data_IF_742600344941
#
_entry.id   IF_742600344941
#
_cell.length_a   1.000
_cell.length_b   1.000
_cell.length_c   1.000
_cell.angle_alpha   90.00
_cell.angle_beta   90.00
_cell.angle_gamma   90.00
#
_symmetry.space_group_name_H-M   'P 1'
#
loop_
_entity.id
_entity.type
_entity.pdbx_description
1 polymer ?
#
# COMPACT_ATOMS: atom_id res chain seq x y z
N UNK A 1 -13.43 -10.87 -34.49
CA UNK A 1 -14.07 -10.06 -34.00
C UNK A 1 -14.61 -8.35 -34.47
N UNK A 2 -15.15 -8.35 -35.21
CA UNK A 2 -15.69 -6.79 -35.39
C UNK A 2 -16.44 -5.76 -34.77
N UNK A 3 -16.16 -5.02 -34.28
CA UNK A 3 -16.53 -4.16 -33.65
C UNK A 3 -17.53 -3.30 -34.08
N UNK A 4 -19.09 -2.86 -34.01
CA UNK A 4 -20.09 -2.44 -34.43
C UNK A 4 -19.79 -1.38 -34.94
N UNK A 5 -20.48 -0.85 -35.99
CA UNK A 5 -19.95 0.74 -36.73
C UNK A 5 -21.07 2.04 -36.56
N UNK A 6 -21.92 1.53 -35.00
CA UNK A 6 -22.48 2.13 -34.13
C UNK A 6 -21.67 3.07 -33.26
N UNK A 7 -20.98 2.17 -33.05
CA UNK A 7 -20.10 3.07 -31.26
C UNK A 7 -18.79 3.74 -31.94
N UNK A 8 -18.52 4.14 -33.34
CA UNK A 8 -17.87 4.83 -33.52
C UNK A 8 -18.46 6.29 -34.14
N UNK A 9 -20.10 6.23 -34.82
CA UNK A 9 -20.70 7.50 -34.57
C UNK A 9 -21.09 8.31 -33.29
N UNK A 10 -21.08 8.07 -32.12
CA UNK A 10 -20.90 8.44 -30.97
C UNK A 10 -19.96 9.30 -30.36
N UNK A 11 -18.91 8.94 -30.54
CA UNK A 11 -17.46 9.83 -30.36
C UNK A 11 -16.89 11.02 -30.94
N UNK A 12 -17.87 11.16 -32.01
CA UNK A 12 -17.78 12.50 -33.19
C UNK A 12 -18.95 13.08 -32.79
N UNK A 13 -19.46 13.39 -31.57
CA UNK A 13 -20.46 14.22 -31.27
C UNK A 13 -19.90 15.02 -30.39
N UNK A 14 -19.26 15.26 -29.62
CA UNK A 14 -19.03 15.54 -28.05
C UNK A 14 -17.70 16.71 -28.50
N UNK A 15 -16.96 16.93 -29.75
CA UNK A 15 -15.75 17.68 -30.20
C UNK A 15 -16.41 18.77 -30.21
N UNK A 16 -17.73 19.96 -29.98
CA UNK A 16 -17.80 21.38 -30.47
C UNK A 16 -18.00 21.84 -28.97
N UNK A 17 -17.49 23.50 -28.79
CA UNK A 17 -17.82 24.21 -28.18
C UNK A 17 -17.65 23.62 -26.17
N UNK A 18 -15.57 23.89 -26.05
CA UNK A 18 -15.71 24.21 -25.15
C UNK A 18 -14.91 25.93 -25.29
N UNK A 19 -15.41 26.53 -24.81
CA UNK A 19 -14.86 28.41 -24.73
C UNK A 19 -13.66 28.20 -23.75
N UNK A 20 -12.40 28.03 -24.34
CA UNK A 20 -11.48 28.40 -23.54
C UNK A 20 -11.24 29.90 -22.35
N UNK A 21 -11.73 29.71 -20.99
CA UNK A 21 -11.24 30.85 -20.20
C UNK A 21 -9.85 30.99 -19.75
N UNK A 22 -9.32 32.11 -20.24
CA UNK A 22 -7.69 32.01 -19.94
C UNK A 22 -7.14 31.77 -18.99
N UNK A 23 -6.31 31.58 -18.47
CA UNK A 23 -5.27 30.57 -16.87
C UNK A 23 -5.73 31.64 -15.89
N UNK A 24 -5.43 33.05 -16.70
CA UNK A 24 -5.18 34.24 -15.57
C UNK A 24 -6.31 34.78 -14.37
N UNK A 25 -7.57 34.44 -14.61
CA UNK A 25 -8.88 34.71 -14.04
C UNK A 25 -9.03 33.47 -13.05
N UNK A 26 -8.52 32.25 -12.77
CA UNK A 26 -8.91 31.62 -11.85
C UNK A 26 -8.40 31.72 -10.31
N UNK A 27 -7.04 32.67 -10.39
CA UNK A 27 -5.78 32.78 -9.21
C UNK A 27 -6.94 33.75 -8.34
N UNK A 28 -7.50 35.04 -8.91
CA UNK A 28 -7.96 36.07 -8.14
C UNK A 28 -9.14 35.43 -7.00
N UNK A 29 -9.81 34.93 -6.68
CA UNK A 29 -11.25 34.55 -6.46
C UNK A 29 -11.25 33.93 -5.05
N UNK A 30 -10.06 33.58 -4.45
CA UNK A 30 -9.96 32.44 -3.29
C UNK A 30 -9.64 32.90 -2.19
N UNK A 31 -9.40 34.10 -1.93
CA UNK A 31 -8.51 34.98 -0.84
C UNK A 31 -9.32 34.93 -0.06
N UNK A 32 -10.92 34.91 0.48
CA UNK A 32 -11.48 35.62 1.50
C UNK A 32 -12.69 34.67 2.19
N UNK A 33 -12.26 33.24 1.82
CA UNK A 33 -12.71 31.99 2.99
C UNK A 33 -12.05 32.33 4.10
N UNK A 34 -12.78 32.41 5.74
CA UNK A 34 -12.19 32.40 7.15
C UNK A 34 -11.78 30.84 7.15
N UNK A 35 -10.87 30.44 7.73
CA UNK A 35 -10.08 29.66 7.94
C UNK A 35 -10.45 28.12 9.13
N UNK A 36 -11.35 27.26 8.71
CA UNK A 36 -12.01 26.77 9.73
C UNK A 36 -10.97 26.36 10.97
N UNK A 37 -11.35 27.01 12.59
CA UNK A 37 -10.83 26.27 13.35
C UNK A 37 -10.80 25.12 14.00
N UNK A 38 -10.21 24.24 13.46
CA UNK A 38 -10.33 22.72 14.57
C UNK A 38 -9.85 22.79 15.80
N UNK A 39 -11.00 22.60 16.57
CA UNK A 39 -10.94 22.38 18.11
C UNK A 39 -9.85 21.18 19.00
N UNK A 40 -8.93 22.14 19.60
CA UNK A 40 -8.02 21.36 19.84
C UNK A 40 -7.94 20.53 20.98
N UNK A 41 -7.87 19.06 20.52
CA UNK A 41 -8.32 17.94 21.47
C UNK A 41 -6.97 17.37 22.18
N UNK A 42 -7.25 17.68 23.72
CA UNK A 42 -6.63 18.00 24.73
C UNK A 42 -6.90 16.33 25.22
N UNK A 43 -6.02 14.88 25.55
CA UNK A 43 -5.61 14.39 25.99
C UNK A 43 -5.33 13.14 25.12
N UNK A 44 -4.67 12.60 24.65
CA UNK A 44 -3.89 11.57 23.85
C UNK A 44 -3.28 10.80 25.28
N UNK A 45 -3.65 9.76 25.77
CA UNK A 45 -3.20 8.69 26.25
C UNK A 45 -2.01 7.72 25.53
N UNK A 46 -0.51 8.15 26.08
CA UNK A 46 0.48 7.48 25.08
C UNK A 46 0.05 5.99 24.88
N UNK A 47 -0.90 5.28 24.39
CA UNK A 47 -1.10 4.14 24.06
C UNK A 47 0.11 4.56 22.84
N UNK A 48 1.00 4.01 21.93
CA UNK A 48 1.27 4.44 20.75
C UNK A 48 0.38 3.46 19.51
N UNK A 49 -0.14 4.28 19.04
CA UNK A 49 -1.45 3.47 17.70
C UNK A 49 -0.61 2.49 17.46
N UNK A 50 -1.34 1.63 16.79
CA UNK A 50 -0.69 0.19 16.12
C UNK A 50 0.61 0.51 14.36
N UNK A 51 -0.03 1.86 14.18
CA UNK A 51 0.86 1.73 13.26
C UNK A 51 2.63 2.78 13.32
N UNK A 52 2.51 3.30 14.85
CA UNK A 52 3.79 3.51 15.15
C UNK A 52 4.68 2.47 15.63
N UNK A 53 3.70 1.34 16.18
CA UNK A 53 4.48 0.31 16.89
C UNK A 53 4.74 -0.86 15.83
N UNK A 54 4.30 -0.57 14.57
CA UNK A 54 4.72 -1.39 13.57
C UNK A 54 6.02 -0.94 12.89
N UNK A 55 5.81 0.49 13.06
CA UNK A 55 7.15 1.48 12.53
C UNK A 55 8.40 0.99 13.46
N UNK A 56 7.77 1.19 14.61
CA UNK A 56 9.08 0.71 15.87
C UNK A 56 9.87 -0.75 15.53
N UNK A 57 8.82 -1.34 15.24
CA UNK A 57 9.27 -2.84 14.74
C UNK A 57 9.85 -2.85 13.99
N UNK A 58 9.45 -2.75 12.60
CA UNK A 58 10.61 -2.36 11.10
C UNK A 58 11.65 -1.50 11.35
N UNK A 59 11.81 -0.62 12.49
CA UNK A 59 13.40 -0.03 12.61
C UNK A 59 13.63 -1.10 13.74
N UNK A 60 13.75 -1.64 14.17
CA UNK A 60 14.26 -2.88 15.36
C UNK A 60 14.97 -4.04 14.69
N UNK A 61 14.23 -4.17 13.64
CA UNK A 61 14.33 -5.23 12.67
C UNK A 61 15.54 -4.52 11.32
N UNK A 62 15.69 -3.30 11.81
CA UNK A 62 16.75 -3.08 10.56
C UNK A 62 16.45 -2.60 9.32
N UNK A 63 15.42 -2.62 8.88
CA UNK A 63 14.67 -1.85 8.12
C UNK A 63 15.01 -0.79 7.47
N UNK A 64 15.49 -0.27 6.27
CA UNK A 64 16.01 1.12 6.00
C UNK A 64 15.60 1.44 4.91
N UNK A 65 15.09 0.62 4.09
CA UNK A 65 14.14 0.68 2.58
C UNK A 65 12.64 0.34 2.67
N UNK A 66 11.62 1.46 2.28
CA UNK A 66 10.06 1.67 2.17
C UNK A 66 9.92 1.57 0.63
N UNK A 67 9.23 0.54 0.01
CA UNK A 67 9.16 0.84 -1.26
C UNK A 67 7.24 0.71 -0.98
N UNK A 68 6.55 1.81 -1.42
CA UNK A 68 5.11 1.90 -1.73
C UNK A 68 4.70 2.05 -2.77
N UNK A 69 3.19 1.80 -2.71
CA UNK A 69 2.03 2.37 -3.89
C UNK A 69 1.29 3.13 -2.91
N UNK A 70 1.02 4.48 -2.74
CA UNK A 70 -0.05 5.48 -1.87
C UNK A 70 -1.34 4.36 -1.58
N UNK A 71 -1.55 4.07 -0.59
CA UNK A 71 -2.87 3.46 0.08
C UNK A 71 -3.20 3.91 1.22
N UNK A 72 -4.32 4.38 1.32
CA UNK A 72 -4.90 4.43 2.62
C UNK A 72 -4.96 4.38 3.78
N UNK A 73 -4.80 2.37 3.52
CA UNK A 73 -4.47 1.59 5.11
C UNK A 73 -2.66 1.55 5.55
N UNK A 74 -2.05 2.06 4.64
CA UNK A 74 -0.83 2.73 4.81
C UNK A 74 -0.49 4.36 5.13
N UNK A 75 -1.10 4.73 5.30
CA UNK A 75 -0.94 6.38 4.96
C UNK A 75 0.09 6.85 6.20
N UNK A 76 -0.06 6.41 7.72
CA UNK A 76 0.43 6.42 8.96
C UNK A 76 2.18 6.28 8.41
N UNK A 77 2.05 4.65 8.33
CA UNK A 77 3.29 3.79 8.23
C UNK A 77 4.22 4.97 6.70
N UNK A 78 3.62 5.44 5.69
CA UNK A 78 4.04 6.13 4.64
C UNK A 78 4.45 7.63 5.19
N UNK A 79 3.73 8.12 6.07
CA UNK A 79 4.24 9.63 6.10
C UNK A 79 5.57 9.36 7.78
N UNK A 80 5.17 8.56 8.73
CA UNK A 80 6.72 8.14 9.18
C UNK A 80 7.70 7.83 8.74
N UNK A 81 7.68 7.06 7.54
CA UNK A 81 8.99 6.40 6.82
C UNK A 81 9.13 7.86 6.35
N UNK A 82 8.47 8.66 5.61
CA UNK A 82 8.90 9.64 4.52
C UNK A 82 9.43 10.61 5.47
N UNK A 83 9.27 10.96 6.60
CA UNK A 83 9.87 12.23 7.99
C UNK A 83 11.01 11.49 8.62
N UNK A 84 11.40 9.96 8.77
CA UNK A 84 12.40 9.75 9.14
C UNK A 84 13.58 9.29 8.59
N UNK A 85 14.83 10.08 9.09
CA UNK A 85 16.04 10.80 8.06
C UNK A 85 16.45 9.13 7.90
N UNK A 86 16.63 7.83 8.66
CA UNK A 86 17.09 7.07 8.50
C UNK A 86 16.74 5.70 7.19
N UNK A 87 15.32 6.17 7.37
CA UNK A 87 14.71 5.17 6.14
C UNK A 87 14.53 6.05 4.59
N UNK A 88 15.40 5.20 3.87
CA UNK A 88 14.74 5.78 2.23
C UNK A 88 13.62 5.32 1.82
N UNK A 89 12.43 6.11 1.79
CA UNK A 89 11.67 5.79 0.61
C UNK A 89 11.80 5.77 -0.33
N UNK A 90 10.60 4.85 -1.22
CA UNK A 90 10.35 5.03 -2.61
C UNK A 90 9.12 4.78 -3.39
N UNK A 91 8.42 5.49 -3.56
CA UNK A 91 7.30 6.20 -4.22
C UNK A 91 7.03 5.21 -5.53
N UNK A 92 6.46 3.75 -5.47
CA UNK A 92 6.78 2.67 -7.12
C UNK A 92 5.46 3.57 -7.59
N UNK A 93 5.71 3.46 -8.88
CA UNK A 93 4.37 3.47 -9.90
C UNK A 93 3.42 1.91 -10.15
N UNK A 94 4.57 0.94 -9.90
CA UNK A 94 3.65 -0.30 -9.62
C UNK A 94 4.15 -0.82 -8.89
N UNK A 95 3.07 -1.83 -7.70
CA UNK A 95 3.65 -2.61 -6.80
C UNK A 95 4.61 -3.69 -7.43
N UNK A 96 4.90 -4.37 -8.08
CA UNK A 96 6.16 -5.36 -8.75
C UNK A 96 7.56 -4.73 -8.77
N UNK A 97 7.49 -3.32 -8.99
CA UNK A 97 8.82 -2.81 -9.13
C UNK A 97 9.52 -2.18 -7.52
N UNK A 98 8.76 -2.61 -6.58
CA UNK A 98 9.30 -3.11 -5.19
C UNK A 98 9.38 -3.83 -4.93
N UNK A 99 9.13 -5.15 -5.56
CA UNK A 99 10.07 -6.28 -5.39
C UNK A 99 10.93 -6.47 -5.71
N UNK A 100 11.78 -5.87 -6.99
CA UNK A 100 12.98 -5.91 -7.64
C UNK A 100 13.64 -4.99 -6.96
N UNK A 101 13.32 -3.84 -6.37
CA UNK A 101 13.77 -2.87 -5.83
C UNK A 101 14.19 -3.60 -4.50
N UNK A 102 12.99 -4.07 -3.73
CA UNK A 102 13.67 -5.22 -2.50
C UNK A 102 14.67 -5.97 -1.99
N UNK A 103 14.36 -7.02 -3.53
CA UNK A 103 15.65 -8.01 -3.74
C UNK A 103 16.93 -6.87 -4.05
N UNK A 104 17.13 -6.20 -4.76
CA UNK A 104 18.25 -4.87 -5.22
C UNK A 104 18.99 -4.69 -3.89
N UNK A 105 18.07 -4.37 -2.95
CA UNK A 105 18.10 -3.31 -1.56
C UNK A 105 19.36 -4.66 -0.65
N UNK A 106 18.31 -5.52 -0.33
CA UNK A 106 18.99 -7.01 0.25
C UNK A 106 20.55 -7.41 -0.21
N UNK A 107 20.67 -7.17 -1.63
CA UNK A 107 21.74 -7.53 -2.40
C UNK A 107 22.61 -6.35 -1.85
N UNK A 108 22.40 -5.05 -1.72
CA UNK A 108 23.34 -4.04 -1.68
C UNK A 108 23.08 -3.75 0.14
N UNK A 109 22.54 -4.82 0.93
CA UNK A 109 23.29 -5.17 2.35
C UNK A 109 22.14 -4.17 3.19
N UNK A 110 20.58 -4.13 2.73
CA UNK A 110 19.83 -3.16 2.97
C UNK A 110 18.73 -3.70 3.33
N UNK A 111 18.12 -4.05 4.28
CA UNK A 111 16.73 -4.41 4.49
C UNK A 111 15.62 -3.81 4.32
N UNK A 112 14.45 -4.40 3.39
CA UNK A 112 13.68 -3.11 3.49
C UNK A 112 12.18 -3.63 3.17
N UNK A 113 10.71 -2.92 3.02
CA UNK A 113 9.52 -3.51 3.48
C UNK A 113 9.17 -2.73 1.96
N UNK A 114 8.01 -3.74 1.48
CA UNK A 114 7.33 -3.44 0.33
C UNK A 114 5.59 -2.95 1.09
N UNK A 115 5.18 -1.92 1.22
CA UNK A 115 3.74 -1.74 1.54
C UNK A 115 2.72 -1.58 0.36
N UNK A 116 1.67 -2.16 0.30
CA UNK A 116 0.87 -2.57 -0.85
C UNK A 116 -0.51 -2.76 -0.59
N UNK A 117 -1.70 -2.68 -1.35
CA UNK A 117 -2.67 -2.83 -1.23
C UNK A 117 -3.04 -4.56 -1.95
N UNK A 118 -4.21 -5.37 -1.69
CA UNK A 118 -4.74 -6.46 -2.04
C UNK A 118 -4.39 -6.77 -3.18
N UNK A 119 -5.16 -5.36 -4.27
CA UNK A 119 -5.37 -5.27 -5.23
C UNK A 119 -4.14 -5.49 -6.25
N UNK A 120 -2.65 -4.67 -5.75
CA UNK A 120 -1.64 -5.03 -6.32
C UNK A 120 -1.06 -6.25 -6.30
N UNK A 121 -1.16 -7.15 -5.46
CA UNK A 121 -0.94 -8.59 -5.28
C UNK A 121 -0.53 -8.86 -6.39
N UNK A 122 -2.21 -9.16 -7.33
CA UNK A 122 -1.93 -9.31 -8.78
C UNK A 122 -1.25 -9.55 -9.61
N UNK A 123 -0.56 -8.02 -9.42
CA UNK A 123 0.43 -7.92 -10.41
C UNK A 123 2.02 -8.26 -9.90
N UNK A 124 1.72 -8.86 -8.57
CA UNK A 124 3.31 -8.92 -8.17
C UNK A 124 3.88 -10.61 -8.58
N UNK A 125 2.98 -11.49 -8.60
CA UNK A 125 2.74 -12.78 -8.90
C UNK A 125 3.95 -12.90 -9.30
N UNK A 126 3.64 -12.92 -10.70
CA UNK A 126 5.32 -13.28 -11.53
C UNK A 126 6.74 -12.94 -11.10
N UNK A 127 6.53 -11.81 -10.46
CA UNK A 127 7.60 -10.99 -10.25
C UNK A 127 8.21 -11.32 -8.40
N UNK A 128 7.36 -11.79 -8.25
CA UNK A 128 7.86 -12.51 -6.75
C UNK A 128 8.42 -13.57 -7.24
N UNK A 129 8.46 -14.56 -7.77
CA UNK A 129 9.23 -15.21 -8.41
C UNK A 129 10.76 -15.17 -8.39
N UNK A 130 11.37 -13.95 -8.51
CA UNK A 130 12.49 -13.61 -7.97
C UNK A 130 13.24 -13.77 -6.96
N UNK A 131 12.83 -13.30 -6.03
CA UNK A 131 12.97 -13.26 -4.61
C UNK A 131 13.02 -15.31 -4.18
N UNK A 132 11.64 -15.69 -4.37
CA UNK A 132 11.52 -17.08 -3.92
C UNK A 132 12.32 -18.04 -4.71
N UNK A 133 12.95 -17.93 -5.83
CA UNK A 133 14.21 -18.57 -6.45
C UNK A 133 15.58 -17.93 -6.24
N UNK A 134 15.41 -17.21 -6.20
CA UNK A 134 17.06 -16.64 -5.54
C UNK A 134 16.86 -16.56 -3.72
N UNK A 135 16.17 -17.57 -3.00
CA UNK A 135 16.29 -16.94 -1.20
C UNK A 135 16.50 -16.02 -0.96
N UNK A 136 16.35 -14.95 -1.31
CA UNK A 136 16.28 -13.69 -1.00
C UNK A 136 15.35 -13.09 0.03
N UNK A 137 15.33 -12.87 1.14
CA UNK A 137 14.63 -11.96 2.23
C UNK A 137 13.69 -11.25 1.75
N UNK A 138 12.45 -11.53 1.93
CA UNK A 138 11.44 -10.35 1.65
C UNK A 138 10.50 -10.07 2.73
N UNK A 139 9.50 -8.99 2.69
CA UNK A 139 8.53 -8.64 3.99
C UNK A 139 7.90 -7.55 2.64
N UNK A 140 6.43 -8.04 2.96
CA UNK A 140 5.72 -6.83 2.39
C UNK A 140 4.40 -7.10 3.27
N UNK A 141 4.31 -5.87 3.59
CA UNK A 141 3.00 -5.48 4.07
C UNK A 141 1.77 -5.11 3.75
N UNK A 142 0.72 -5.75 4.00
CA UNK A 142 -0.60 -5.68 2.65
C UNK A 142 -1.82 -5.48 3.09
N UNK A 143 -2.53 -4.39 2.82
CA UNK A 143 -3.67 -3.75 3.24
C UNK A 143 -4.71 -4.45 2.59
N UNK A 144 -5.68 -5.34 2.89
CA UNK A 144 -6.76 -6.08 2.57
C UNK A 144 -7.89 -5.09 1.92
N UNK A 145 -8.26 -5.22 0.71
CA UNK A 145 -9.61 -4.79 0.18
C UNK A 145 -10.27 -5.73 -0.42
N UNK A 146 -11.92 -5.77 -0.60
CA UNK A 146 -12.75 -7.35 -0.86
C UNK A 146 -13.55 -8.00 -0.04
N UNK A 147 -13.14 -7.61 1.32
CA UNK A 147 -13.50 -8.43 2.45
C UNK A 147 -14.42 -7.51 2.77
N UNK A 148 -14.74 -7.44 4.43
CA UNK A 148 -15.67 -6.82 5.70
C UNK A 148 -16.24 -5.59 4.99
N UNK A 149 -17.73 -5.07 4.70
CA UNK A 149 -17.99 -4.23 4.64
C UNK A 149 -17.56 -3.74 3.00
N UNK A 150 -17.13 -4.12 2.53
CA UNK A 150 -16.76 -4.27 0.78
C UNK A 150 -18.04 -3.79 0.02
N UNK A 151 -17.55 -2.49 -1.20
CA UNK A 151 -19.15 -2.61 -1.76
C UNK A 151 -18.22 -2.55 -3.55
N UNK A 152 -17.19 -2.07 -3.60
CA UNK A 152 -16.75 -1.80 -4.42
C UNK A 152 -16.17 -3.54 -5.06
N UNK A 153 -17.16 -3.94 -6.07
CA UNK A 153 -16.92 -5.12 -7.08
C UNK A 153 -15.28 -5.52 -7.58
N UNK A 154 -15.06 -4.84 -7.84
CA UNK A 154 -13.59 -4.74 -8.17
C UNK A 154 -12.76 -5.02 -7.43
N UNK A 155 -12.88 -5.16 -6.11
CA UNK A 155 -11.76 -5.12 -5.24
C UNK A 155 -12.52 -7.24 -4.47
N UNK A 156 -13.32 -7.37 -5.02
CA UNK A 156 -13.97 -8.70 -4.66
C UNK A 156 -12.95 -9.95 -4.59
N UNK A 157 -12.35 -9.91 -6.48
CA UNK A 157 -11.60 -10.74 -7.02
C UNK A 157 -10.18 -10.89 -5.81
N UNK A 158 -9.72 -10.13 -5.46
CA UNK A 158 -8.39 -9.85 -5.21
C UNK A 158 -8.40 -10.14 -3.25
N UNK A 159 -9.48 -9.57 -3.19
CA UNK A 159 -10.26 -9.86 -1.37
C UNK A 159 -10.11 -11.57 -1.39
N UNK A 160 -10.28 -12.38 -2.12
CA UNK A 160 -10.46 -13.49 -2.06
C UNK A 160 -9.23 -14.24 -1.97
N UNK A 161 -8.23 -14.02 -3.37
CA UNK A 161 -7.55 -14.90 -4.18
C UNK A 161 -6.21 -14.31 -3.74
N UNK A 162 -5.99 -13.30 -2.81
CA UNK A 162 -4.60 -12.77 -2.07
C UNK A 162 -3.55 -13.84 -1.85
N UNK A 163 -4.37 -14.24 -0.89
CA UNK A 163 -3.68 -15.09 0.36
C UNK A 163 -3.09 -16.80 -1.04
N UNK A 164 -4.28 -17.12 -1.19
CA UNK A 164 -4.01 -18.42 -1.77
C UNK A 164 -2.78 -18.18 -3.50
N UNK A 165 -3.00 -17.00 -3.61
CA UNK A 165 -1.79 -16.68 -4.73
C UNK A 165 -0.44 -16.25 -4.27
N UNK A 166 -0.67 -15.86 -3.21
CA UNK A 166 1.17 -15.39 -2.42
C UNK A 166 1.24 -17.27 -2.17
N UNK A 167 0.58 -17.66 -1.44
CA UNK A 167 1.26 -19.15 -0.96
C UNK A 167 1.13 -20.25 -2.20
N UNK A 168 0.86 -19.93 -3.15
CA UNK A 168 0.81 -20.66 -4.62
C UNK A 168 2.43 -20.59 -4.68
N UNK A 169 2.64 -19.08 -4.73
CA UNK A 169 3.79 -18.36 -5.45
C UNK A 169 5.40 -19.30 -4.27
N UNK A 170 4.84 -19.29 -3.20
CA UNK A 170 5.76 -19.61 -1.79
C UNK A 170 6.40 -18.63 -1.00
N UNK A 171 5.46 -17.67 -1.33
CA UNK A 171 5.39 -16.58 -0.10
C UNK A 171 4.39 -17.45 1.19
N UNK A 172 5.20 -16.71 2.19
CA UNK A 172 4.66 -17.72 3.64
C UNK A 172 3.58 -15.69 4.45
N UNK A 173 2.25 -16.29 4.55
CA UNK A 173 1.28 -15.46 4.82
C UNK A 173 0.80 -15.67 6.23
N UNK A 174 0.98 -14.41 7.31
CA UNK A 174 0.75 -14.16 8.09
C UNK A 174 -0.63 -12.69 8.05
N UNK A 175 -1.94 -13.51 8.64
CA UNK A 175 -3.17 -12.49 8.68
C UNK A 175 -3.56 -11.79 10.10
N UNK A 176 -3.78 -10.73 9.95
CA UNK A 176 -3.88 -10.25 11.26
C UNK A 176 -5.39 -8.94 11.16
N UNK A 177 -5.91 -9.16 12.36
CA UNK A 177 -7.42 -8.57 12.33
C UNK A 177 -7.62 -7.34 13.36
N UNK A 178 -6.31 -7.11 14.32
CA UNK A 178 -6.21 -6.56 15.46
C UNK A 178 -5.16 -5.79 15.23
N UNK A 179 -4.66 -4.35 16.02
CA UNK A 179 -3.92 -3.63 15.99
C UNK A 179 -2.21 -4.21 16.64
N UNK A 180 -2.75 -5.21 17.94
CA UNK A 180 -1.66 -5.93 18.33
C UNK A 180 -1.21 -6.99 17.59
N UNK A 181 -2.08 -7.51 16.74
CA UNK A 181 -2.33 -8.74 16.27
C UNK A 181 -0.90 -8.57 14.90
N UNK A 182 -1.23 -7.21 14.15
CA UNK A 182 -0.67 -6.48 13.41
C UNK A 182 1.05 -6.52 13.77
N UNK A 183 1.19 -5.48 14.60
CA UNK A 183 2.16 -5.87 15.18
C UNK A 183 3.26 -6.89 15.59
N UNK A 184 2.93 -7.62 16.14
CA UNK A 184 3.30 -9.06 16.50
C UNK A 184 3.78 -9.70 15.21
N UNK A 185 2.77 -10.11 14.06
CA UNK A 185 2.72 -10.49 12.77
C UNK A 185 3.92 -9.66 11.79
N UNK A 186 3.92 -8.26 12.13
CA UNK A 186 5.23 -7.57 11.19
C UNK A 186 6.62 -8.34 12.05
N UNK A 187 6.89 -8.40 13.56
CA UNK A 187 7.89 -8.45 13.90
C UNK A 187 8.58 -9.76 13.88
N UNK A 188 7.76 -10.52 13.90
CA UNK A 188 7.62 -12.48 13.36
C UNK A 188 8.16 -12.08 12.28
N UNK A 189 7.24 -11.72 11.18
CA UNK A 189 7.59 -11.49 9.48
C UNK A 189 8.77 -10.91 9.53
N UNK A 190 9.41 -9.97 10.25
CA UNK A 190 10.61 -9.30 9.70
C UNK A 190 11.95 -10.21 10.16
N UNK A 191 11.32 -11.00 11.52
CA UNK A 191 12.56 -11.99 12.12
C UNK A 191 12.36 -13.19 11.09
N UNK A 192 11.09 -13.95 10.33
CA UNK A 192 11.72 -14.58 9.37
C UNK A 192 11.87 -14.43 8.12
N UNK A 193 11.96 -13.30 7.57
CA UNK A 193 12.48 -12.94 6.73
C UNK A 193 13.78 -12.62 6.63
N UNK A 194 14.62 -11.93 7.36
CA UNK A 194 15.87 -11.26 7.62
C UNK A 194 16.71 -12.07 8.69
N UNK A 195 16.19 -12.86 9.31
CA UNK A 195 17.24 -14.10 10.10
C UNK A 195 16.45 -15.70 9.86
N UNK A 196 15.66 -15.68 8.64
CA UNK A 196 15.74 -17.26 8.62
C UNK A 196 14.95 -17.45 6.60
N UNK A 197 15.97 -15.99 6.08
CA UNK A 197 15.59 -16.22 4.83
C UNK A 197 14.47 -16.35 3.78
N UNK A 198 13.26 -16.02 4.46
CA UNK A 198 12.24 -16.23 4.54
C UNK A 198 11.24 -15.09 3.18
N UNK A 199 10.23 -15.58 2.25
CA UNK A 199 9.46 -14.63 2.20
C UNK A 199 8.25 -14.39 2.67
N UNK A 200 7.93 -13.11 2.94
CA UNK A 200 6.84 -13.34 4.03
C UNK A 200 6.23 -12.14 3.94
N UNK A 201 4.17 -12.20 3.69
CA UNK A 201 3.89 -11.51 3.63
C UNK A 201 2.36 -10.98 4.90
N UNK A 202 2.61 -10.04 5.29
CA UNK A 202 1.26 -9.75 6.34
C UNK A 202 0.28 -9.15 5.82
N UNK A 203 -0.91 -9.99 5.94
CA UNK A 203 -2.05 -9.19 5.59
C UNK A 203 -2.63 -8.41 6.66
N UNK A 204 -2.97 -7.32 6.46
CA UNK A 204 -3.91 -6.37 7.31
C UNK A 204 -5.19 -6.34 7.00
N UNK A 205 -5.99 -6.96 7.73
CA UNK A 205 -7.82 -6.80 7.72
C UNK A 205 -8.28 -6.21 7.30
N UNK A 206 -9.36 -5.88 6.42
CA UNK A 206 -10.15 -4.78 5.91
C UNK A 206 -11.09 -4.33 7.51
N UNK A 207 -11.29 -5.56 7.94
CA UNK A 207 -11.93 -5.00 9.98
C UNK A 207 -11.43 -3.70 10.20
N UNK A 208 -10.21 -4.03 10.39
CA UNK A 208 -8.97 -3.09 11.15
C UNK A 208 -9.00 -1.51 10.46
N UNK A 209 -9.01 -1.67 9.54
CA UNK A 209 -8.96 -0.51 8.39
C UNK A 209 -9.99 0.49 8.50
N UNK A 210 -11.67 -0.11 8.89
CA UNK A 210 -12.63 -0.06 8.89
C UNK A 210 -13.24 0.27 7.57
N UNK A 211 -14.59 0.50 7.75
CA UNK A 211 -15.89 0.67 6.53
C UNK A 211 -15.18 1.84 5.80
N UNK A 212 -15.09 1.38 4.55
CA UNK A 212 -15.22 2.92 3.54
C UNK A 212 -16.60 3.68 3.57
N UNK A 213 -16.27 4.75 3.77
CA UNK A 213 -17.64 5.78 3.52
C UNK A 213 -16.89 6.74 2.15
N UNK A 214 -17.48 6.80 0.61
CA UNK A 214 -17.69 7.77 0.01
C UNK A 214 -18.84 7.86 -0.49
#
# INVERSE_FOLDING_TARGET
>A
MAVSRRQQRRLSRCASTISLIPPSDLIRSKSSLPRPTIPSVEGVNTSTSWPHAVFDELKQANVRHVGYVPDAGHSKLIEMSIDDPEITTSMLTTEEEGIAIATGAWLGGMRSVVLMQSSGVGNCINMLSLPVQTRTPFLTIVTMRGEWAEFNPWQVPMGQATQASLEAIGVQVVRATTGDEVVAAVAQGATMAYEADQQVAVLISQKLLGKKTW
#
